data_IF_666773369946
#
_entry.id   IF_666773369946
#
_cell.length_a   1.000
_cell.length_b   1.000
_cell.length_c   1.000
_cell.angle_alpha   90.00
_cell.angle_beta   90.00
_cell.angle_gamma   90.00
#
_symmetry.space_group_name_H-M   'P 1'
#
loop_
_entity.id
_entity.type
_entity.pdbx_description
1 polymer ?
#
# COMPACT_ATOMS: atom_id res chain seq x y z
N UNK A 1 1.14 -6.82 40.38
CA UNK A 1 2.75 -7.30 40.35
C UNK A 1 2.94 -8.53 39.64
N UNK A 2 2.24 -9.23 40.18
CA UNK A 2 2.76 -10.71 39.46
C UNK A 2 2.00 -11.16 38.00
N UNK A 3 1.43 -10.31 37.52
CA UNK A 3 0.45 -10.15 36.36
C UNK A 3 1.13 -9.81 35.27
N UNK A 4 1.79 -8.44 35.62
CA UNK A 4 2.82 -7.83 34.60
C UNK A 4 3.75 -8.90 34.30
N UNK A 5 4.45 -9.67 35.23
CA UNK A 5 5.75 -10.24 35.31
C UNK A 5 5.26 -11.36 34.12
N UNK A 6 4.26 -12.37 34.40
CA UNK A 6 3.88 -13.07 33.50
C UNK A 6 3.91 -12.38 31.90
N UNK A 7 2.80 -11.27 31.59
CA UNK A 7 2.57 -10.60 30.58
C UNK A 7 3.49 -10.54 29.62
N UNK A 8 5.08 -10.02 30.30
CA UNK A 8 6.37 -9.74 29.91
C UNK A 8 7.15 -11.22 29.81
N UNK A 9 7.43 -12.00 30.48
CA UNK A 9 7.67 -13.48 30.56
C UNK A 9 7.24 -13.63 28.88
N UNK A 10 5.46 -14.10 28.89
CA UNK A 10 4.69 -14.43 27.80
C UNK A 10 5.38 -13.69 26.18
N UNK A 11 5.25 -12.22 26.14
CA UNK A 11 5.45 -11.50 25.10
C UNK A 11 7.05 -11.40 24.94
N UNK A 12 8.13 -11.97 25.92
CA UNK A 12 9.26 -12.27 25.46
C UNK A 12 9.40 -13.49 24.70
N UNK A 13 8.60 -14.39 25.17
CA UNK A 13 8.93 -15.84 24.55
C UNK A 13 7.80 -15.55 22.74
N UNK A 14 7.15 -14.90 23.05
CA UNK A 14 6.82 -14.40 21.42
C UNK A 14 7.56 -13.65 20.70
N UNK A 15 8.06 -13.20 21.16
CA UNK A 15 8.91 -12.10 20.68
C UNK A 15 10.73 -12.81 19.80
N UNK A 16 10.76 -13.85 20.71
CA UNK A 16 11.90 -14.85 20.82
C UNK A 16 11.26 -16.15 19.78
N UNK A 17 10.55 -16.46 19.48
CA UNK A 17 9.83 -17.89 18.64
C UNK A 17 9.41 -16.89 17.61
N UNK A 18 8.99 -15.33 17.28
CA UNK A 18 8.62 -14.95 15.85
C UNK A 18 10.21 -14.49 15.33
N UNK A 19 11.13 -13.81 15.99
CA UNK A 19 12.21 -12.99 15.51
C UNK A 19 13.25 -13.73 15.83
N UNK A 20 13.82 -14.70 16.61
CA UNK A 20 15.07 -15.08 17.24
C UNK A 20 16.04 -14.19 17.92
N UNK A 21 15.80 -14.31 19.31
CA UNK A 21 16.99 -13.89 20.52
C UNK A 21 17.23 -12.10 20.01
N UNK A 22 16.35 -11.57 21.35
CA UNK A 22 16.96 -10.17 22.21
C UNK A 22 17.11 -10.61 23.41
N UNK A 23 18.29 -10.18 23.92
CA UNK A 23 18.45 -10.81 25.55
C UNK A 23 18.83 -9.34 25.96
N UNK A 24 18.84 -7.91 24.97
CA UNK A 24 20.05 -6.83 25.65
C UNK A 24 18.97 -5.50 25.45
N UNK A 25 17.79 -5.53 25.12
CA UNK A 25 17.37 -4.13 24.80
C UNK A 25 16.29 -3.54 26.16
N UNK A 26 16.74 -2.42 26.76
CA UNK A 26 15.70 -1.72 27.89
C UNK A 26 13.64 -2.03 27.31
N UNK A 27 13.00 -2.76 28.06
CA UNK A 27 11.53 -2.62 27.96
C UNK A 27 10.56 -1.84 27.18
N UNK A 28 11.30 -0.60 27.30
CA UNK A 28 10.52 0.28 26.25
C UNK A 28 10.50 0.27 24.59
N UNK A 29 12.07 -0.28 24.28
CA UNK A 29 12.31 -0.44 22.88
C UNK A 29 11.11 -1.63 21.84
N UNK A 30 10.87 -2.87 22.53
CA UNK A 30 10.12 -3.25 21.72
C UNK A 30 8.50 -3.17 21.60
N UNK A 31 8.06 -2.50 22.62
CA UNK A 31 6.90 -2.31 22.17
C UNK A 31 6.36 -1.02 21.10
N UNK A 32 7.37 -0.32 21.21
CA UNK A 32 7.20 1.41 20.45
C UNK A 32 7.97 0.68 18.49
N UNK A 33 8.55 -0.84 18.60
CA UNK A 33 9.00 -1.27 17.53
C UNK A 33 7.86 -2.59 17.12
N UNK A 34 7.12 -3.04 18.23
CA UNK A 34 6.23 -3.69 17.14
C UNK A 34 4.58 -2.66 17.15
N UNK A 35 4.46 -1.87 17.84
CA UNK A 35 3.47 -0.67 17.46
C UNK A 35 4.28 0.00 15.99
N UNK A 36 5.20 -0.05 15.56
CA UNK A 36 5.76 0.87 14.19
C UNK A 36 5.44 0.18 13.60
N UNK A 37 5.37 -1.45 13.48
CA UNK A 37 5.35 -2.39 13.04
C UNK A 37 4.48 -2.70 12.25
N UNK A 38 3.39 -2.88 13.50
CA UNK A 38 1.64 -2.84 13.21
C UNK A 38 1.12 -1.68 12.24
N UNK A 39 1.56 -0.13 12.82
CA UNK A 39 0.69 0.65 11.71
C UNK A 39 1.39 0.78 10.17
N UNK A 40 2.84 0.18 9.97
CA UNK A 40 2.73 0.32 8.42
C UNK A 40 2.14 -0.89 7.76
N UNK A 41 1.87 -2.07 8.93
CA UNK A 41 0.52 -3.03 8.13
C UNK A 41 -0.52 -2.72 7.63
N UNK A 42 -1.40 -2.11 9.04
CA UNK A 42 -2.43 -0.99 8.72
C UNK A 42 -3.00 -0.22 7.52
N UNK A 43 -1.71 0.53 7.42
CA UNK A 43 -1.10 1.37 6.51
C UNK A 43 -1.50 0.67 4.94
N UNK A 44 -0.61 -0.27 5.12
CA UNK A 44 -0.51 -1.39 3.82
C UNK A 44 -2.07 -1.92 3.35
N UNK A 45 -2.55 -2.29 4.45
CA UNK A 45 -3.84 -2.80 4.13
C UNK A 45 -4.86 -1.85 4.05
N UNK A 46 -4.92 -0.53 4.58
CA UNK A 46 -5.69 0.40 4.30
C UNK A 46 -5.86 0.69 3.10
N UNK A 47 -4.39 1.15 2.22
CA UNK A 47 -4.09 1.46 1.17
C UNK A 47 -4.59 0.33 -0.26
N UNK A 48 -4.05 -0.65 0.33
CA UNK A 48 -5.07 -1.79 -0.37
C UNK A 48 -6.97 -1.39 -0.72
N UNK A 49 -7.54 -1.27 0.85
CA UNK A 49 -8.82 -0.87 0.23
C UNK A 49 -9.22 0.41 -0.29
N UNK A 50 -8.31 1.00 -0.21
CA UNK A 50 -9.03 2.69 -0.95
C UNK A 50 -8.66 2.54 -2.42
N UNK A 51 -7.42 1.74 -2.53
CA UNK A 51 -7.36 1.62 -3.93
C UNK A 51 -8.33 0.57 -5.14
N UNK A 52 -9.18 -0.38 -4.20
CA UNK A 52 -10.55 -0.78 -4.58
C UNK A 52 -11.48 -0.08 -4.78
N UNK A 53 -11.52 0.70 -3.91
CA UNK A 53 -12.88 2.02 -3.98
C UNK A 53 -12.31 3.08 -5.13
N UNK A 54 -10.87 3.34 -5.23
CA UNK A 54 -10.65 4.56 -6.11
C UNK A 54 -11.09 3.92 -7.56
N UNK A 55 -10.73 2.28 -7.63
CA UNK A 55 -11.01 1.81 -8.75
C UNK A 55 -12.12 1.44 -9.29
N UNK A 56 -13.91 1.64 -8.51
CA UNK A 56 -15.03 1.76 -8.70
C UNK A 56 -15.22 3.15 -9.35
N UNK A 57 -14.81 4.34 -9.21
CA UNK A 57 -14.41 5.45 -9.61
C UNK A 57 -14.01 5.30 -10.54
N UNK A 58 -13.26 4.87 -11.10
CA UNK A 58 -12.99 5.03 -12.42
C UNK A 58 -13.16 4.07 -13.75
N UNK A 59 -14.14 2.94 -12.93
CA UNK A 59 -14.91 2.73 -14.02
C UNK A 59 -16.69 3.66 -14.01
N UNK A 60 -16.85 3.98 -13.10
CA UNK A 60 -17.97 5.10 -13.11
C UNK A 60 -17.83 6.15 -14.06
N UNK A 61 -16.11 7.13 -13.72
CA UNK A 61 -15.73 7.76 -14.50
C UNK A 61 -15.40 7.66 -16.01
N UNK A 62 -15.21 6.57 -16.68
CA UNK A 62 -15.46 5.73 -17.86
C UNK A 62 -16.86 5.58 -18.11
N UNK A 63 -17.71 4.83 -17.47
CA UNK A 63 -19.18 5.07 -18.05
C UNK A 63 -19.56 5.92 -18.36
N UNK A 64 -19.80 7.45 -17.33
CA UNK A 64 -20.29 8.72 -17.73
C UNK A 64 -19.13 9.45 -18.68
N UNK A 65 -18.14 8.62 -19.23
CA UNK A 65 -17.06 9.93 -19.95
C UNK A 65 -16.70 11.04 -19.03
N UNK A 66 -16.93 11.24 -17.88
CA UNK A 66 -16.86 12.24 -17.30
C UNK A 66 -15.25 12.18 -16.53
N UNK A 67 -14.53 13.07 -17.14
CA UNK A 67 -13.15 13.88 -17.26
C UNK A 67 -12.84 14.19 -15.99
N UNK A 68 -13.30 14.72 -15.67
CA UNK A 68 -13.57 14.83 -13.72
C UNK A 68 -13.43 13.89 -12.35
N UNK A 69 -13.89 12.65 -13.47
CA UNK A 69 -13.64 11.37 -12.10
C UNK A 69 -12.07 10.73 -12.22
N UNK A 70 -11.63 10.76 -13.75
CA UNK A 70 -10.54 10.25 -13.89
C UNK A 70 -9.17 11.26 -13.48
N UNK A 71 -8.91 12.29 -13.09
CA UNK A 71 -8.00 13.05 -12.82
C UNK A 71 -7.81 13.09 -11.22
N UNK A 72 -9.23 12.82 -10.03
CA UNK A 72 -8.79 12.76 -8.64
C UNK A 72 -8.60 10.78 -8.66
N UNK A 73 -8.71 9.90 -9.48
CA UNK A 73 -8.58 8.51 -9.59
C UNK A 73 -6.90 8.67 -9.82
N UNK A 74 -6.29 9.64 -10.83
CA UNK A 74 -4.69 9.38 -10.69
C UNK A 74 -4.04 9.94 -9.76
N UNK A 75 -4.45 10.93 -8.99
CA UNK A 75 -3.79 11.60 -7.90
C UNK A 75 -3.90 10.51 -7.13
N UNK A 76 -5.07 9.69 -6.60
CA UNK A 76 -5.42 9.34 -5.42
C UNK A 76 -4.25 7.66 -5.83
N UNK A 77 -4.40 7.46 -7.02
CA UNK A 77 -3.25 5.90 -6.97
C UNK A 77 -2.27 6.57 -6.90
N UNK A 78 -1.53 7.63 -7.44
CA UNK A 78 0.17 8.11 -7.37
C UNK A 78 0.21 8.26 -5.81
N UNK A 79 -0.61 8.96 -5.24
CA UNK A 79 -0.75 9.01 -3.43
C UNK A 79 -0.49 7.64 -2.81
N UNK A 80 -1.59 6.91 -2.77
CA UNK A 80 -1.34 5.63 -2.06
C UNK A 80 -0.67 4.55 -2.48
N UNK A 81 0.18 4.76 -4.06
CA UNK A 81 1.42 4.08 -4.36
C UNK A 81 2.60 4.18 -3.70
N UNK A 82 2.80 5.61 -3.38
CA UNK A 82 3.79 6.27 -2.30
C UNK A 82 3.61 6.18 -1.05
N UNK A 83 2.52 6.04 -0.66
CA UNK A 83 2.25 5.85 0.81
C UNK A 83 2.68 4.35 1.34
N UNK A 84 2.33 3.57 0.18
CA UNK A 84 2.29 2.02 0.08
C UNK A 84 4.22 1.77 0.55
N UNK A 85 4.84 2.19 -0.61
CA UNK A 85 6.56 2.27 -0.89
C UNK A 85 7.14 2.55 0.43
N UNK A 86 6.59 3.54 1.08
CA UNK A 86 6.91 4.19 2.18
C UNK A 86 6.47 3.51 3.22
N UNK A 87 5.68 3.19 3.47
CA UNK A 87 5.44 1.93 4.64
C UNK A 87 6.03 0.81 5.13
N UNK A 88 6.49 0.13 3.32
CA UNK A 88 7.31 -1.03 3.03
C UNK A 88 8.49 -0.43 3.93
N UNK A 89 9.28 0.47 3.28
CA UNK A 89 10.57 0.96 3.46
C UNK A 89 10.40 1.12 4.72
N UNK A 90 10.02 1.55 5.75
CA UNK A 90 10.04 1.68 6.89
C UNK A 90 9.95 0.63 7.92
N UNK A 91 8.69 -0.42 7.25
CA UNK A 91 8.84 -1.62 7.75
C UNK A 91 10.06 -2.49 7.53
N UNK A 92 10.84 -2.62 6.75
CA UNK A 92 12.22 -2.94 6.43
C UNK A 92 12.77 -2.31 7.29
N UNK A 93 13.62 -1.00 7.15
CA UNK A 93 14.26 -0.27 8.39
C UNK A 93 14.62 -0.95 9.62
N UNK A 94 12.97 -0.41 10.24
CA UNK A 94 12.70 -0.99 11.59
C UNK A 94 13.14 -2.52 11.80
N UNK A 95 12.77 -3.48 10.71
CA UNK A 95 13.47 -4.75 10.74
C UNK A 95 15.00 -5.17 10.78
N UNK A 96 15.47 -4.31 9.83
CA UNK A 96 17.06 -4.07 9.62
C UNK A 96 17.68 -3.81 10.36
N UNK A 97 17.76 -2.91 11.68
CA UNK A 97 17.64 -2.60 12.76
C UNK A 97 17.62 -3.26 14.19
N UNK A 98 17.11 -4.17 13.83
CA UNK A 98 16.67 -5.75 14.79
C UNK A 98 17.27 -6.58 14.48
N UNK A 99 17.46 -7.45 13.45
CA UNK A 99 17.67 -8.61 13.31
C UNK A 99 18.98 -8.47 12.66
N UNK A 100 19.93 -7.16 12.05
CA UNK A 100 20.88 -7.05 11.45
C UNK A 100 21.07 -8.32 10.20
N UNK A 101 20.58 -9.06 9.54
CA UNK A 101 20.48 -9.54 8.32
C UNK A 101 18.74 -9.35 7.50
N UNK A 102 19.26 -9.43 6.16
CA UNK A 102 17.55 -9.46 5.79
C UNK A 102 16.92 -10.87 5.41
N UNK A 103 15.79 -10.82 6.31
CA UNK A 103 15.05 -12.17 6.11
C UNK A 103 14.30 -12.30 4.89
N UNK A 104 14.43 -13.72 4.53
CA UNK A 104 13.63 -13.86 3.33
C UNK A 104 12.12 -13.34 3.73
N UNK A 105 11.18 -12.69 4.71
CA UNK A 105 10.34 -12.50 4.52
C UNK A 105 10.40 -10.31 3.79
N UNK A 106 11.67 -10.12 3.79
CA UNK A 106 11.81 -8.67 3.58
C UNK A 106 12.59 -9.15 1.82
N UNK A 107 12.80 -9.97 1.47
CA UNK A 107 13.07 -10.21 0.06
C UNK A 107 12.14 -10.37 -0.74
N UNK A 108 10.87 -11.28 0.30
CA UNK A 108 9.51 -12.28 -0.94
C UNK A 108 8.83 -10.59 -0.97
N UNK A 109 8.81 -9.20 -0.26
CA UNK A 109 7.84 -8.11 -0.32
C UNK A 109 7.98 -7.38 -1.32
N UNK A 110 9.89 -7.21 -1.08
CA UNK A 110 10.12 -6.22 -2.02
C UNK A 110 9.69 -6.87 -3.31
N UNK A 111 9.91 -8.44 -3.60
CA UNK A 111 10.09 -8.60 -4.76
C UNK A 111 8.37 -8.88 -5.51
N UNK A 112 7.38 -8.53 -4.28
CA UNK A 112 5.75 -8.23 -4.67
C UNK A 112 5.36 -6.92 -5.09
N UNK A 113 6.21 -5.85 -4.43
CA UNK A 113 6.10 -4.37 -4.87
C UNK A 113 6.26 -3.92 -6.31
N UNK A 114 7.92 -4.45 -6.69
CA UNK A 114 8.01 -3.90 -8.20
C UNK A 114 7.61 -4.34 -9.34
N UNK A 115 6.87 -5.29 -9.48
CA UNK A 115 6.19 -5.71 -10.20
C UNK A 115 4.74 -4.94 -10.12
N UNK A 116 3.45 -4.93 -9.01
CA UNK A 116 2.77 -4.35 -8.99
C UNK A 116 3.01 -2.57 -9.18
N UNK A 117 3.95 -2.12 -8.81
CA UNK A 117 4.28 -0.61 -8.95
C UNK A 117 4.33 -0.57 -10.84
N UNK A 118 4.93 -1.39 -11.38
CA UNK A 118 4.77 -1.73 -12.46
C UNK A 118 3.75 -1.58 -13.07
N UNK A 119 2.75 -2.60 -12.78
CA UNK A 119 1.44 -3.28 -13.43
C UNK A 119 0.90 -0.97 -13.25
N UNK A 120 0.48 -0.54 -11.97
CA UNK A 120 -0.38 0.17 -11.57
C UNK A 120 0.39 1.68 -12.46
N UNK A 121 1.59 1.74 -12.93
CA UNK A 121 2.57 2.75 -14.30
C UNK A 121 1.67 2.60 -15.21
N UNK A 122 1.64 1.71 -15.90
CA UNK A 122 0.58 0.86 -17.30
C UNK A 122 -0.59 1.38 -17.00
N UNK A 123 -1.15 0.85 -15.79
CA UNK A 123 -2.95 1.36 -15.44
C UNK A 123 -2.42 2.85 -15.78
N UNK A 124 -2.32 4.00 -14.79
CA UNK A 124 -1.95 5.02 -15.10
C UNK A 124 -1.57 5.78 -16.58
N UNK A 125 -0.81 4.54 -17.52
CA UNK A 125 -0.21 5.53 -18.71
C UNK A 125 -1.54 4.71 -19.42
N UNK A 126 -2.31 4.07 -19.52
CA UNK A 126 -3.76 3.86 -20.37
C UNK A 126 -5.08 5.03 -19.77
N UNK A 127 -5.38 4.91 -18.91
CA UNK A 127 -5.99 5.96 -18.16
C UNK A 127 -5.29 7.93 -18.82
N UNK A 128 -4.47 7.85 -18.72
CA UNK A 128 -3.76 9.63 -19.26
C UNK A 128 -4.35 9.25 -20.99
N UNK A 129 -3.80 8.43 -21.35
CA UNK A 129 -4.32 7.97 -22.87
C UNK A 129 -5.83 8.33 -22.98
N UNK A 130 -6.66 7.63 -22.58
CA UNK A 130 -7.82 7.41 -22.09
C UNK A 130 -8.47 9.30 -22.15
N UNK A 131 -8.32 9.90 -21.11
CA UNK A 131 -7.96 11.54 -20.79
C UNK A 131 -7.79 12.41 -21.92
N UNK A 132 -6.54 12.75 -22.66
CA UNK A 132 -6.59 13.05 -24.12
C UNK A 132 -7.61 12.87 -24.95
N UNK A 133 -7.61 11.09 -25.17
CA UNK A 133 -9.03 11.30 -25.91
C UNK A 133 -10.13 11.94 -25.94
N UNK A 134 -10.75 11.48 -24.77
CA UNK A 134 -11.91 12.19 -24.23
C UNK A 134 -11.70 13.66 -24.36
N UNK A 135 -10.74 14.14 -23.94
CA UNK A 135 -10.40 15.76 -24.39
C UNK A 135 -10.34 15.90 -25.60
N UNK A 136 -9.82 15.46 -26.88
CA UNK A 136 -9.70 15.54 -28.25
C UNK A 136 -11.58 15.49 -28.75
N UNK A 137 -12.61 14.61 -28.09
CA UNK A 137 -13.76 15.15 -28.02
C UNK A 137 -14.18 13.33 -28.86
N UNK A 138 -13.06 12.61 -28.53
CA UNK A 138 -13.20 11.03 -29.19
C UNK A 138 -14.00 10.42 -28.17
N UNK A 139 -15.52 10.27 -28.18
CA UNK A 139 -16.56 9.40 -27.33
C UNK A 139 -16.31 8.10 -28.45
N UNK A 140 -16.65 6.63 -27.31
CA UNK A 140 -16.83 6.12 -27.50
C UNK A 140 -18.12 5.11 -27.92
N UNK A 141 -19.15 6.04 -27.74
CA UNK A 141 -20.29 5.80 -27.79
C UNK A 141 -21.14 5.97 -29.00
N UNK A 142 -20.05 5.54 -30.28
CA UNK A 142 -20.37 6.12 -31.88
C UNK A 142 -20.96 7.15 -31.54
N UNK A 143 -20.81 7.92 -32.83
CA UNK A 143 -21.40 8.76 -33.98
C UNK A 143 -23.26 9.03 -33.11
N UNK A 144 -23.40 9.93 -32.76
CA UNK A 144 -25.07 10.70 -32.12
C UNK A 144 -25.97 9.98 -33.77
N UNK A 145 -26.87 9.33 -33.90
CA UNK A 145 -27.56 9.12 -35.00
C UNK A 145 -28.09 11.16 -34.74
N UNK A 146 -27.55 11.27 -36.02
CA UNK A 146 -28.25 12.57 -36.60
C UNK A 146 -29.54 12.63 -37.23
N UNK A 147 -30.67 13.02 -36.50
CA UNK A 147 -32.03 12.96 -36.01
C UNK A 147 -32.38 14.08 -37.43
N UNK A 148 -32.42 13.39 -39.11
CA UNK A 148 -32.92 13.69 -39.92
C UNK A 148 -34.20 14.56 -39.60
#
# INVERSE_FOLDING_TARGET
MILERVRNQFIRLLCCRMYGVYPFYPLSYPTLFMIGVQIAYFAIIGTQMFMIVLSIFLFYGIYKENVAFLVPWVVGCMTFMALEAMAMVYSNILRDHVNKQFDAMCKAEITFLIPRILLNCLCIWCVLRLYHLLRAGVTWKGAAPIEL
#
